data_IF_223835133196
#
_entry.id   IF_223835133196
#
_cell.length_a   1.000
_cell.length_b   1.000
_cell.length_c   1.000
_cell.angle_alpha   90.00
_cell.angle_beta   90.00
_cell.angle_gamma   90.00
#
_symmetry.space_group_name_H-M   'P 1'
#
loop_
_entity.id
_entity.type
_entity.pdbx_description
1 polymer ?
#
# COMPACT_ATOMS: atom_id res chain seq x y z
N UNK A 1 15.68 -21.98 30.40
CA UNK A 1 14.29 -21.30 30.31
C UNK A 1 14.43 -20.89 28.89
N UNK A 2 13.59 -21.31 28.06
CA UNK A 2 13.17 -20.92 26.68
C UNK A 2 12.88 -20.08 26.44
N UNK A 3 13.32 -18.99 26.13
CA UNK A 3 13.11 -17.49 25.74
C UNK A 3 11.92 -17.38 24.55
N UNK A 4 10.85 -17.00 25.41
CA UNK A 4 9.57 -17.45 24.33
C UNK A 4 10.38 -15.36 23.76
N UNK A 5 10.63 -15.87 22.45
CA UNK A 5 10.65 -15.34 21.32
C UNK A 5 9.17 -14.45 21.22
N UNK A 6 8.49 -13.31 21.67
CA UNK A 6 7.66 -12.74 21.78
C UNK A 6 7.37 -12.15 20.17
N UNK A 7 6.87 -13.29 19.55
CA UNK A 7 6.10 -12.65 17.65
C UNK A 7 5.19 -12.08 18.15
N UNK A 8 5.24 -10.51 18.00
CA UNK A 8 4.40 -9.80 17.67
C UNK A 8 3.97 -9.87 16.24
N UNK A 9 2.87 -11.02 16.01
CA UNK A 9 2.54 -11.57 15.23
C UNK A 9 1.55 -10.09 14.65
N UNK A 10 1.93 -10.01 14.04
CA UNK A 10 1.82 -8.79 12.93
C UNK A 10 0.47 -9.09 12.15
N UNK A 11 -0.59 -8.96 11.61
CA UNK A 11 -1.50 -9.18 11.33
C UNK A 11 -1.50 -8.59 9.75
N UNK A 12 -1.68 -9.27 8.94
CA UNK A 12 -1.37 -8.79 7.46
C UNK A 12 -2.36 -10.00 6.67
N UNK A 13 -3.31 -9.65 5.30
CA UNK A 13 -4.08 -10.25 4.65
C UNK A 13 -3.35 -11.54 4.38
N UNK A 14 -2.01 -11.22 3.77
CA UNK A 14 -1.51 -13.00 3.59
C UNK A 14 -0.88 -13.65 4.66
N UNK A 15 -0.79 -13.16 5.61
CA UNK A 15 -0.89 -14.58 7.22
C UNK A 15 -1.89 -14.81 7.58
N UNK A 16 -3.17 -14.15 7.51
CA UNK A 16 -4.18 -14.44 8.02
C UNK A 16 -4.42 -15.11 7.10
N UNK A 17 -4.15 -15.50 5.64
CA UNK A 17 -5.24 -16.22 4.75
C UNK A 17 -4.36 -18.00 4.70
N UNK A 18 -3.18 -17.58 4.69
CA UNK A 18 -1.64 -18.67 4.50
C UNK A 18 -2.41 -19.61 6.39
N UNK A 19 -2.58 -19.10 7.10
CA UNK A 19 -2.29 -19.98 8.33
C UNK A 19 -4.01 -20.50 8.49
N UNK A 20 -4.91 -19.44 8.44
CA UNK A 20 -6.59 -19.75 8.10
C UNK A 20 -6.86 -21.04 7.73
N UNK A 21 -6.13 -21.19 6.22
CA UNK A 21 -6.22 -22.02 5.30
C UNK A 21 -5.56 -23.02 5.08
N UNK A 22 -4.43 -23.39 6.17
CA UNK A 22 -3.23 -24.09 6.34
C UNK A 22 -2.88 -24.38 4.77
N UNK A 23 -2.99 -23.33 4.13
CA UNK A 23 -2.04 -23.28 2.72
C UNK A 23 -0.54 -23.79 2.86
N UNK A 24 -0.15 -24.47 1.93
CA UNK A 24 1.17 -25.05 1.56
C UNK A 24 1.83 -24.96 0.42
N UNK A 25 2.74 -24.68 0.02
CA UNK A 25 3.59 -25.20 -1.25
C UNK A 25 2.90 -23.98 -2.27
N UNK A 26 2.47 -24.36 -3.45
CA UNK A 26 2.40 -23.57 -4.23
C UNK A 26 0.84 -22.43 -4.17
N UNK A 27 -0.02 -22.93 -3.42
CA UNK A 27 -0.82 -22.15 -2.78
C UNK A 27 -0.59 -20.80 -2.06
N UNK A 28 0.65 -21.09 -1.57
CA UNK A 28 1.17 -20.04 -0.61
C UNK A 28 1.80 -19.19 -1.20
N UNK A 29 1.94 -19.86 -2.51
CA UNK A 29 2.62 -18.54 -3.52
C UNK A 29 1.79 -17.82 -4.03
N UNK A 30 1.03 -18.80 -4.83
CA UNK A 30 -0.57 -17.68 -5.21
C UNK A 30 -0.99 -16.56 -4.46
N UNK A 31 -1.08 -17.21 -2.94
CA UNK A 31 -1.65 -15.73 -2.36
C UNK A 31 -1.11 -14.58 -2.11
N UNK A 32 0.48 -15.30 -2.08
CA UNK A 32 1.27 -14.26 -2.07
C UNK A 32 1.35 -13.14 -3.32
N UNK A 33 1.30 -13.84 -4.65
CA UNK A 33 1.28 -13.65 -5.77
C UNK A 33 0.38 -12.43 -6.51
N UNK A 34 -0.91 -13.03 -5.19
CA UNK A 34 -2.26 -12.25 -5.53
C UNK A 34 -2.33 -10.99 -4.83
N UNK A 35 -1.74 -11.17 -3.47
CA UNK A 35 -1.55 -9.65 -2.98
C UNK A 35 -0.76 -8.82 -3.31
N UNK A 36 0.61 -9.04 -3.54
CA UNK A 36 1.41 -7.94 -4.74
C UNK A 36 0.76 -7.61 -5.98
N UNK A 37 -0.33 -8.28 -6.93
CA UNK A 37 -0.92 -8.45 -7.98
C UNK A 37 -1.59 -6.95 -7.40
N UNK A 38 -2.47 -7.22 -6.02
CA UNK A 38 -3.59 -5.79 -5.55
C UNK A 38 -2.54 -5.03 -4.93
N UNK A 39 -1.23 -4.87 -4.69
CA UNK A 39 -0.63 -3.87 -3.80
C UNK A 39 -0.19 -3.34 -5.21
N UNK A 40 0.12 -3.67 -6.42
CA UNK A 40 0.11 -3.04 -7.63
C UNK A 40 -0.56 -1.92 -8.34
N UNK A 41 -1.99 -2.81 -8.04
CA UNK A 41 -3.01 -2.53 -8.61
C UNK A 41 -4.06 -1.43 -8.40
N UNK A 42 -3.83 -1.61 -6.56
CA UNK A 42 -4.90 -0.55 -5.82
C UNK A 42 -4.30 0.90 -5.48
N UNK A 43 -2.99 1.05 -5.71
CA UNK A 43 -2.43 2.30 -5.29
C UNK A 43 -1.90 3.08 -6.71
N UNK A 44 -2.18 1.65 -8.24
CA UNK A 44 -1.94 2.52 -9.32
C UNK A 44 -3.62 3.00 -10.04
N UNK A 45 -4.80 1.96 -9.17
CA UNK A 45 -6.07 2.79 -9.55
C UNK A 45 -6.21 4.29 -8.84
N UNK A 46 -5.86 4.02 -7.68
CA UNK A 46 -5.71 5.56 -6.17
C UNK A 46 -5.34 6.27 -7.04
N UNK A 47 -3.68 6.48 -7.53
CA UNK A 47 -3.33 7.31 -8.16
C UNK A 47 -4.29 8.02 -9.33
N UNK A 48 -4.39 7.30 -9.94
CA UNK A 48 -5.73 7.93 -11.34
C UNK A 48 -6.17 8.96 -10.56
N UNK A 49 -7.26 8.89 -9.89
CA UNK A 49 -7.74 9.61 -9.37
C UNK A 49 -7.41 10.97 -9.37
N UNK A 50 -8.13 11.88 -9.77
CA UNK A 50 -7.13 13.43 -9.70
C UNK A 50 -8.13 14.44 -9.39
N UNK A 51 -7.81 14.71 -8.38
CA UNK A 51 -8.94 15.50 -7.01
C UNK A 51 -8.91 16.84 -7.40
N UNK A 52 -7.78 17.91 -8.47
CA UNK A 52 -8.04 18.95 -8.98
C UNK A 52 -8.85 18.51 -9.89
N UNK A 53 -9.07 17.80 -11.14
CA UNK A 53 -9.70 17.47 -12.08
C UNK A 53 -11.57 17.33 -11.71
N UNK A 54 -11.78 16.54 -9.92
CA UNK A 54 -12.93 16.46 -9.41
C UNK A 54 -13.60 17.36 -9.30
N UNK A 55 -12.86 18.07 -8.57
CA UNK A 55 -13.54 19.46 -7.66
C UNK A 55 -13.60 20.22 -8.68
N UNK A 56 -13.09 20.40 -9.85
CA UNK A 56 -12.94 21.73 -10.99
C UNK A 56 -14.45 21.53 -11.41
N UNK A 57 -14.66 20.05 -12.09
CA UNK A 57 -15.94 19.97 -12.61
C UNK A 57 -17.04 19.60 -11.80
N UNK A 58 -16.93 19.19 -10.21
CA UNK A 58 -18.20 19.09 -9.68
C UNK A 58 -18.37 20.76 -9.32
N UNK A 59 -17.83 21.16 -8.37
CA UNK A 59 -17.54 22.17 -7.49
C UNK A 59 -17.57 23.48 -8.68
N UNK A 60 -16.89 23.94 -9.50
CA UNK A 60 -16.71 25.24 -10.53
C UNK A 60 -17.71 24.83 -11.98
N UNK A 61 -17.95 23.28 -12.49
CA UNK A 61 -18.24 23.15 -13.34
C UNK A 61 -17.79 23.48 -14.43
N UNK A 62 -16.12 23.61 -14.36
CA UNK A 62 -15.34 23.78 -15.56
C UNK A 62 -14.03 22.36 -15.12
N UNK A 63 -12.99 22.69 -16.55
CA UNK A 63 -12.17 22.11 -16.63
C UNK A 63 -10.86 22.52 -15.84
N UNK A 64 -10.38 22.68 -15.11
CA UNK A 64 -8.60 22.97 -14.75
C UNK A 64 -8.05 23.11 -15.89
N UNK A 65 -7.97 22.21 -16.82
CA UNK A 65 -7.00 21.88 -17.88
C UNK A 65 -6.72 23.05 -19.03
N UNK A 66 -7.82 23.85 -19.18
CA UNK A 66 -7.70 24.68 -20.08
C UNK A 66 -7.47 25.91 -19.47
N UNK A 67 -6.92 26.05 -17.86
CA UNK A 67 -6.68 27.42 -17.27
C UNK A 67 -4.93 27.03 -16.97
N UNK A 68 -4.34 28.04 -16.93
CA UNK A 68 -3.28 28.38 -16.36
C UNK A 68 -2.25 27.38 -16.80
N UNK A 69 -1.56 26.78 -16.07
CA UNK A 69 -0.50 25.13 -16.60
C UNK A 69 -1.31 24.23 -17.63
N UNK A 70 -2.04 24.19 -17.42
CA UNK A 70 -3.02 23.02 -18.16
C UNK A 70 -2.64 22.08 -17.23
N UNK A 71 -2.15 22.15 -16.10
CA UNK A 71 -1.88 20.70 -14.98
C UNK A 71 -2.93 20.61 -14.12
N UNK A 72 -3.97 19.42 -13.70
CA UNK A 72 -4.86 19.75 -12.40
C UNK A 72 -4.59 19.46 -11.32
N UNK A 73 -3.32 20.09 -11.09
CA UNK A 73 -2.52 20.38 -9.94
C UNK A 73 -2.80 20.92 -8.46
N UNK A 74 -2.82 21.45 -7.41
CA UNK A 74 -2.33 22.04 -6.17
C UNK A 74 -2.41 23.62 -6.29
N UNK A 75 -1.21 23.54 -7.23
CA UNK A 75 -0.62 25.26 -7.96
C UNK A 75 -1.62 25.38 -8.69
N UNK A 76 -2.28 24.56 -9.70
CA UNK A 76 -3.07 25.65 -10.89
C UNK A 76 -4.77 25.88 -10.33
N UNK A 77 -4.89 25.32 -9.84
CA UNK A 77 -6.72 25.17 -8.23
C UNK A 77 -6.14 26.20 -8.04
N UNK A 78 -4.38 26.59 -7.14
CA UNK A 78 -4.62 28.33 -6.41
C UNK A 78 -4.69 28.90 -7.35
N UNK A 79 -4.47 28.75 -8.57
CA UNK A 79 -3.89 30.71 -9.34
C UNK A 79 -5.50 30.41 -9.74
N UNK A 80 -6.13 29.83 -10.02
CA UNK A 80 -7.44 29.43 -11.21
C UNK A 80 -8.25 29.85 -10.10
N UNK A 81 -8.94 29.18 -9.00
CA UNK A 81 -9.43 28.62 -7.96
C UNK A 81 -9.84 29.16 -6.67
N UNK A 82 -8.17 29.65 -6.51
CA UNK A 82 -7.91 30.70 -5.02
C UNK A 82 -7.69 28.92 -4.14
N UNK A 83 -7.95 29.71 -2.89
CA UNK A 83 -6.65 29.23 -1.75
C UNK A 83 -7.72 27.45 -1.57
N UNK A 84 -9.22 27.88 -1.40
CA UNK A 84 -10.09 26.56 -0.82
C UNK A 84 -10.17 25.56 -1.81
N UNK A 85 -9.89 25.54 -2.99
CA UNK A 85 -9.76 24.76 -4.18
C UNK A 85 -8.85 23.92 -3.80
N UNK A 86 -7.50 24.89 -3.79
CA UNK A 86 -6.05 24.33 -3.90
C UNK A 86 -5.68 23.31 -2.65
N UNK A 87 -6.15 23.92 -1.07
CA UNK A 87 -6.37 23.30 -0.32
C UNK A 87 -7.26 21.93 -0.18
N UNK A 88 -8.69 22.10 -0.58
CA UNK A 88 -9.20 20.40 -0.90
C UNK A 88 -8.51 19.48 -2.06
N UNK A 89 -7.98 20.26 -2.73
CA UNK A 89 -6.87 19.53 -3.70
C UNK A 89 -5.61 18.98 -3.08
N UNK A 90 -5.13 19.33 -2.36
CA UNK A 90 -4.11 19.07 -1.57
C UNK A 90 -4.26 17.80 -0.96
N UNK A 91 -5.27 18.42 0.17
CA UNK A 91 -6.05 17.46 1.08
C UNK A 91 -6.11 15.68 0.50
N UNK A 92 -7.09 15.96 -0.71
CA UNK A 92 -7.18 14.90 -1.32
C UNK A 92 -5.97 14.18 -1.95
N UNK A 93 -5.18 14.84 -2.11
CA UNK A 93 -4.45 13.88 -3.23
C UNK A 93 -3.61 12.98 -1.80
N UNK A 94 -3.28 14.17 -0.48
CA UNK A 94 -2.68 13.49 1.04
C UNK A 94 -3.38 12.23 1.19
N UNK A 95 -4.61 12.34 1.22
CA UNK A 95 -5.62 11.18 1.50
C UNK A 95 -5.31 9.84 0.76
N UNK A 96 -5.67 9.87 -0.27
CA UNK A 96 -5.08 9.04 -1.81
C UNK A 96 -4.02 8.48 -1.36
N UNK A 97 -2.43 9.22 -1.02
CA UNK A 97 -1.46 8.48 -1.15
C UNK A 97 -1.35 7.45 0.71
N UNK A 98 -1.54 8.16 1.45
CA UNK A 98 -2.28 7.55 2.65
C UNK A 98 -2.58 6.22 2.66
N UNK A 99 -3.72 6.18 1.81
CA UNK A 99 -4.65 4.96 1.65
C UNK A 99 -3.88 4.21 1.21
N UNK A 100 -2.91 4.50 -0.11
CA UNK A 100 -2.25 3.81 -0.84
C UNK A 100 -1.13 2.98 0.29
N UNK A 101 -0.61 3.89 1.09
CA UNK A 101 0.68 3.03 2.00
C UNK A 101 -0.20 2.25 2.64
N UNK A 102 -1.24 2.06 3.44
CA UNK A 102 -1.80 1.67 4.47
C UNK A 102 -2.46 0.65 3.62
N UNK A 103 -3.05 0.77 2.82
CA UNK A 103 -3.68 -0.51 2.24
C UNK A 103 -1.89 -1.39 1.97
N UNK A 104 -0.63 -1.07 1.38
CA UNK A 104 0.01 -1.52 0.79
C UNK A 104 0.32 -2.47 2.39
N UNK A 105 0.55 -1.65 3.24
CA UNK A 105 0.83 -2.16 4.86
C UNK A 105 -0.02 -3.45 5.09
N UNK A 106 -0.93 -3.46 4.81
CA UNK A 106 -2.07 -4.41 5.47
C UNK A 106 -2.14 -5.72 4.77
N UNK A 107 -1.53 -5.32 3.01
CA UNK A 107 -1.55 -6.54 2.66
C UNK A 107 0.12 -7.56 2.68
N UNK A 108 0.63 -6.82 2.84
CA UNK A 108 2.31 -7.26 2.80
C UNK A 108 3.55 -6.73 4.13
N UNK A 109 2.88 -6.17 4.64
CA UNK A 109 3.55 -6.07 5.95
C UNK A 109 4.50 -6.79 6.80
N UNK A 110 4.20 -8.28 6.51
CA UNK A 110 5.17 -9.10 7.07
C UNK A 110 5.51 -9.76 6.03
N UNK A 111 6.46 -9.73 5.39
CA UNK A 111 7.54 -10.46 4.93
C UNK A 111 8.82 -9.85 5.85
N UNK A 112 8.38 -11.18 7.00
CA UNK A 112 9.72 -11.21 8.00
C UNK A 112 10.69 -11.59 7.25
N UNK A 113 11.62 -10.40 7.06
CA UNK A 113 13.18 -10.87 6.60
C UNK A 113 13.47 -11.66 7.84
N UNK A 114 13.56 -12.86 7.68
CA UNK A 114 14.24 -13.56 9.19
C UNK A 114 15.56 -13.46 8.92
N UNK A 115 16.16 -13.43 9.99
CA UNK A 115 17.71 -12.90 10.25
C UNK A 115 17.62 -14.42 11.31
N UNK A 116 18.53 -14.62 11.08
CA UNK A 116 18.87 -16.19 12.51
C UNK A 116 19.70 -15.18 13.67
N UNK A 117 20.02 -15.69 14.80
CA UNK A 117 20.83 -15.68 15.66
C UNK A 117 21.73 -14.56 15.53
N UNK A 118 22.45 -15.63 14.62
CA UNK A 118 24.03 -14.81 14.22
C UNK A 118 23.92 -13.26 13.00
N UNK A 119 22.55 -12.78 13.15
CA UNK A 119 22.37 -11.92 12.15
C UNK A 119 22.32 -12.12 10.60
N UNK A 120 22.13 -13.02 9.90
CA UNK A 120 22.64 -13.26 8.90
C UNK A 120 21.29 -13.61 8.04
N UNK A 121 20.97 -12.93 7.01
CA UNK A 121 19.48 -13.38 6.20
C UNK A 121 19.10 -14.97 5.56
N UNK A 122 18.53 -14.80 6.33
CA UNK A 122 17.79 -16.68 5.85
C UNK A 122 16.91 -16.49 5.23
N UNK A 123 16.02 -15.71 4.32
CA UNK A 123 15.55 -15.62 3.50
C UNK A 123 13.84 -14.73 3.88
N UNK A 124 13.22 -14.42 2.48
CA UNK A 124 12.22 -13.33 1.99
C UNK A 124 10.89 -13.92 3.05
N UNK A 125 11.16 -15.43 2.32
CA UNK A 125 9.63 -15.94 2.75
C UNK A 125 9.85 -17.06 4.63
N UNK A 126 8.54 -16.80 5.53
CA UNK A 126 8.29 -17.17 6.53
C UNK A 126 9.17 -18.91 6.70
N UNK A 127 10.00 -18.87 7.42
CA UNK A 127 11.13 -20.04 7.45
C UNK A 127 9.83 -21.44 7.85
N UNK A 128 10.20 -22.51 7.90
CA UNK A 128 9.57 -23.50 8.67
C UNK A 128 10.68 -23.66 9.78
N UNK A 129 10.78 -23.44 10.76
CA UNK A 129 11.85 -23.96 12.08
C UNK A 129 11.93 -25.68 11.79
N UNK A 130 12.73 -26.63 10.74
CA UNK A 130 12.43 -27.80 10.67
C UNK A 130 13.19 -28.69 9.51
N UNK A 131 14.31 -27.67 9.29
CA UNK A 131 15.10 -28.65 7.98
C UNK A 131 16.54 -28.22 8.59
N UNK A 132 16.30 -28.62 10.21
CA UNK A 132 18.07 -29.06 10.38
C UNK A 132 18.41 -30.26 10.15
N UNK A 133 19.82 -30.14 9.06
CA UNK A 133 20.06 -31.23 8.32
C UNK A 133 20.46 -32.02 9.33
N UNK A 134 20.40 -33.25 9.39
CA UNK A 134 20.65 -34.48 10.01
C UNK A 134 22.48 -34.68 9.58
#
# INVERSE_FOLDING_TARGET
MPNEIHSHMRWNLYTFLVKHFSLTGWQSFAVMAGCLLLCMVIPYLLGSFNFGLIISRRKYHDDIRIHGSGNAGTTNMLRTYGPKAAALTLVGDMLKAALAVILGYLLVNNQAVAYNEAGRFIGVFGDKPGAAVA
#
